data_IF_515040009579
#
_entry.id   IF_515040009579
#
_cell.length_a   1.000
_cell.length_b   1.000
_cell.length_c   1.000
_cell.angle_alpha   90.00
_cell.angle_beta   90.00
_cell.angle_gamma   90.00
#
_symmetry.space_group_name_H-M   'P 1'
#
loop_
_entity.id
_entity.type
_entity.pdbx_description
1 polymer ?
#
# COMPACT_ATOMS: atom_id res chain seq x y z
N UNK A 1 51.05 53.58 12.61
CA UNK A 1 51.80 53.06 12.07
C UNK A 1 52.09 51.69 12.46
N UNK A 2 52.25 50.49 11.52
CA UNK A 2 50.69 49.45 11.09
C UNK A 2 50.93 48.50 11.35
N UNK A 3 49.79 47.53 11.26
CA UNK A 3 48.94 46.48 11.15
C UNK A 3 48.10 45.89 10.20
N UNK A 4 47.89 46.25 9.36
CA UNK A 4 46.76 45.79 8.45
C UNK A 4 46.72 44.35 8.22
N UNK A 5 45.25 43.58 8.22
CA UNK A 5 45.50 42.33 7.72
C UNK A 5 44.47 42.51 6.78
N UNK A 6 44.26 42.16 5.67
CA UNK A 6 43.36 42.35 4.50
C UNK A 6 42.80 40.85 4.63
N UNK A 7 41.13 41.07 4.48
CA UNK A 7 40.65 39.82 3.83
C UNK A 7 40.06 39.88 2.61
N UNK A 8 40.49 39.43 1.58
CA UNK A 8 39.97 39.57 0.31
C UNK A 8 39.17 38.32 0.48
N UNK A 9 37.59 39.06 -0.26
CA UNK A 9 36.32 38.02 -0.38
C UNK A 9 36.75 38.00 -2.18
N UNK A 10 36.90 36.08 -2.30
CA UNK A 10 36.79 35.45 -3.69
C UNK A 10 35.68 35.13 -4.08
N UNK A 11 35.22 35.55 -5.53
CA UNK A 11 33.75 35.44 -5.78
C UNK A 11 33.34 34.09 -6.32
N UNK A 12 32.30 33.21 -5.91
CA UNK A 12 31.74 31.83 -6.46
C UNK A 12 31.57 31.98 -7.84
N UNK A 13 32.26 30.90 -8.31
CA UNK A 13 31.94 30.34 -9.90
C UNK A 13 30.81 29.55 -9.85
N UNK A 14 29.94 29.50 -10.90
CA UNK A 14 29.23 28.96 -11.54
C UNK A 14 29.54 27.60 -12.34
N UNK A 15 28.80 26.16 -11.17
CA UNK A 15 29.45 24.44 -12.18
C UNK A 15 28.43 24.77 -13.27
N UNK A 16 28.19 24.98 -14.50
CA UNK A 16 28.04 24.65 -15.84
C UNK A 16 27.88 23.26 -15.74
N UNK A 17 26.89 22.25 -15.21
CA UNK A 17 26.09 21.22 -15.93
C UNK A 17 25.87 20.58 -17.63
N UNK A 18 27.45 20.66 -18.01
CA UNK A 18 27.22 20.14 -19.47
C UNK A 18 26.41 19.03 -19.78
N UNK A 19 25.07 19.06 -20.75
CA UNK A 19 24.63 17.19 -21.45
C UNK A 19 25.94 16.65 -22.26
N UNK A 20 26.14 15.26 -21.61
CA UNK A 20 26.98 14.48 -22.67
C UNK A 20 25.97 13.86 -23.05
N UNK A 21 25.72 14.36 -24.47
CA UNK A 21 25.32 13.63 -25.59
C UNK A 21 26.27 12.06 -25.71
N UNK A 22 25.09 10.60 -25.47
CA UNK A 22 25.48 9.44 -25.59
C UNK A 22 25.89 8.94 -27.50
N UNK A 23 26.71 9.55 -27.99
CA UNK A 23 26.92 8.93 -28.74
C UNK A 23 28.95 9.07 -29.47
N UNK A 24 29.07 7.73 -29.48
CA UNK A 24 30.90 7.49 -29.61
C UNK A 24 31.34 5.99 -28.73
N UNK A 25 30.99 4.88 -28.93
CA UNK A 25 32.27 3.91 -29.09
C UNK A 25 31.73 2.73 -29.35
N UNK A 26 31.97 1.89 -30.83
CA UNK A 26 32.27 0.91 -31.63
C UNK A 26 33.71 1.28 -32.00
N UNK A 27 34.31 -0.01 -32.09
CA UNK A 27 35.04 -0.65 -32.31
C UNK A 27 36.23 -1.16 -31.40
N UNK A 28 36.10 -2.52 -31.48
CA UNK A 28 37.32 -3.24 -31.72
C UNK A 28 36.59 -4.53 -32.04
N UNK A 29 37.38 -4.84 -33.03
CA UNK A 29 37.24 -6.65 -33.81
C UNK A 29 38.42 -7.35 -33.18
N UNK A 30 38.22 -8.72 -32.75
CA UNK A 30 38.64 -9.81 -32.90
C UNK A 30 38.67 -11.12 -32.30
N UNK A 31 38.82 -12.49 -32.56
CA UNK A 31 38.25 -13.15 -33.33
C UNK A 31 37.43 -14.37 -32.83
N UNK A 32 36.21 -14.17 -33.57
CA UNK A 32 35.66 -15.95 -33.18
C UNK A 32 36.01 -16.81 -33.72
N UNK A 33 36.48 -18.03 -33.04
CA UNK A 33 36.72 -19.16 -33.31
C UNK A 33 36.87 -20.26 -32.18
N UNK A 34 36.48 -21.57 -32.12
CA UNK A 34 36.53 -22.86 -31.39
C UNK A 34 35.74 -22.53 -29.72
N UNK A 35 34.06 -22.76 -29.99
CA UNK A 35 33.58 -24.23 -29.10
C UNK A 35 32.30 -24.02 -30.45
N UNK A 36 31.78 -25.13 -30.74
CA UNK A 36 30.96 -26.16 -31.65
C UNK A 36 31.03 -27.23 -30.34
N UNK A 37 29.78 -27.62 -30.47
CA UNK A 37 29.06 -28.55 -29.81
C UNK A 37 28.58 -28.36 -28.08
N UNK A 38 27.41 -28.61 -27.77
CA UNK A 38 26.73 -28.79 -26.51
C UNK A 38 25.75 -27.30 -26.22
N UNK A 39 24.73 -27.03 -26.74
CA UNK A 39 24.03 -26.51 -26.51
C UNK A 39 23.11 -26.44 -25.42
N UNK A 40 22.82 -25.95 -23.81
CA UNK A 40 22.36 -26.31 -23.06
C UNK A 40 20.88 -25.09 -23.11
N UNK A 41 19.67 -25.70 -22.73
CA UNK A 41 18.69 -24.96 -22.24
C UNK A 41 18.33 -23.23 -22.35
N UNK A 42 19.25 -22.61 -21.91
CA UNK A 42 19.26 -21.23 -22.21
C UNK A 42 19.24 -20.71 -23.30
N UNK A 43 19.37 -21.51 -24.60
CA UNK A 43 19.13 -20.95 -26.12
C UNK A 43 17.67 -20.81 -25.67
N UNK A 44 16.87 -21.82 -25.42
CA UNK A 44 15.35 -21.53 -25.52
C UNK A 44 14.75 -20.45 -24.22
N UNK A 45 14.89 -20.22 -23.33
CA UNK A 45 14.96 -19.71 -22.59
C UNK A 45 15.10 -17.80 -22.59
N UNK A 46 16.42 -17.52 -23.71
CA UNK A 46 16.36 -16.42 -24.74
C UNK A 46 15.46 -16.15 -25.70
N UNK A 47 15.52 -17.29 -26.47
CA UNK A 47 14.33 -17.17 -27.36
C UNK A 47 12.93 -16.58 -27.12
N UNK A 48 12.37 -17.11 -25.82
CA UNK A 48 11.24 -17.27 -25.62
C UNK A 48 11.32 -15.91 -25.14
N UNK A 49 12.10 -14.73 -24.26
CA UNK A 49 11.79 -13.46 -23.56
C UNK A 49 11.47 -12.44 -24.97
N UNK A 50 11.88 -12.47 -25.86
CA UNK A 50 12.09 -11.31 -26.49
C UNK A 50 11.43 -11.57 -28.29
N UNK A 51 10.35 -12.56 -28.03
CA UNK A 51 9.16 -12.37 -29.42
C UNK A 51 8.06 -12.92 -29.19
N UNK A 52 7.53 -11.50 -29.03
CA UNK A 52 6.12 -11.70 -29.42
C UNK A 52 5.29 -10.60 -28.13
N UNK A 53 4.30 -9.58 -27.96
CA UNK A 53 3.63 -9.32 -29.59
C UNK A 53 2.68 -7.39 -29.38
N UNK A 54 2.86 -7.14 -30.70
CA UNK A 54 1.98 -5.94 -30.83
C UNK A 54 0.82 -5.60 -31.32
N UNK A 55 -0.43 -5.29 -30.61
CA UNK A 55 -1.59 -4.82 -30.80
C UNK A 55 -2.44 -5.82 -31.10
N UNK A 56 -3.50 -5.78 -30.08
CA UNK A 56 -4.86 -5.55 -30.75
C UNK A 56 -5.98 -5.23 -29.96
N UNK A 57 -6.66 -3.65 -30.18
CA UNK A 57 -8.10 -3.68 -29.86
C UNK A 57 -8.91 -4.14 -30.17
N UNK A 58 -10.32 -4.42 -29.68
CA UNK A 58 -11.58 -4.39 -29.83
C UNK A 58 -12.37 -5.23 -29.11
N UNK A 59 -13.54 -4.29 -29.05
CA UNK A 59 -14.63 -4.13 -28.52
C UNK A 59 -15.55 -5.56 -28.34
N UNK A 60 -16.08 -5.75 -27.52
CA UNK A 60 -17.64 -6.38 -27.28
C UNK A 60 -18.60 -6.22 -25.96
N UNK A 61 -19.64 -5.71 -26.56
CA UNK A 61 -20.58 -5.22 -25.58
C UNK A 61 -21.31 -6.63 -25.41
N UNK A 62 -21.73 -6.74 -24.02
CA UNK A 62 -23.51 -7.37 -23.75
C UNK A 62 -24.40 -6.51 -23.25
N UNK A 63 -25.41 -7.16 -24.00
CA UNK A 63 -26.86 -6.51 -23.61
C UNK A 63 -27.68 -7.14 -22.45
N UNK A 64 -28.26 -6.88 -21.84
CA UNK A 64 -29.62 -7.04 -21.00
C UNK A 64 -29.78 -8.45 -20.77
N UNK A 65 -30.59 -8.86 -19.79
CA UNK A 65 -32.09 -9.13 -19.56
C UNK A 65 -32.16 -9.80 -18.01
N UNK A 66 -32.44 -9.43 -17.17
CA UNK A 66 -33.16 -9.67 -15.87
C UNK A 66 -34.80 -8.88 -15.28
N UNK A 67 -35.73 -9.73 -15.30
CA UNK A 67 -36.80 -8.93 -15.43
C UNK A 67 -37.23 -8.68 -14.12
N UNK A 68 -38.32 -7.35 -14.21
CA UNK A 68 -38.95 -7.37 -12.92
C UNK A 68 -39.75 -7.93 -12.17
N UNK A 69 -39.73 -7.95 -11.33
CA UNK A 69 -40.78 -8.88 -10.47
C UNK A 69 -41.34 -7.86 -9.75
N UNK A 70 -42.79 -7.38 -9.18
CA UNK A 70 -43.48 -6.12 -8.38
C UNK A 70 -43.41 -6.35 -7.12
N UNK A 71 -43.34 -5.29 -6.77
CA UNK A 71 -43.11 -5.70 -5.04
C UNK A 71 -44.56 -5.52 -4.41
N UNK A 72 -45.01 -5.70 -3.45
CA UNK A 72 -46.58 -5.27 -2.78
C UNK A 72 -46.01 -3.74 -1.58
N UNK A 73 -47.36 -3.30 -1.95
CA UNK A 73 -47.63 -2.27 -1.53
C UNK A 73 -47.16 -1.81 0.27
N UNK A 74 -46.09 -0.77 1.20
CA UNK A 74 -46.17 -1.04 1.97
C UNK A 74 -46.89 -0.67 3.03
N UNK A 75 -47.57 -1.40 3.75
CA UNK A 75 -48.71 -1.23 5.05
C UNK A 75 -47.60 -0.18 5.68
N UNK A 76 -48.51 0.77 6.57
CA UNK A 76 -48.47 1.85 7.44
C UNK A 76 -48.32 1.37 8.62
N UNK A 77 -47.74 1.23 9.46
CA UNK A 77 -47.76 0.98 11.19
C UNK A 77 -47.95 2.43 11.85
N UNK A 78 -49.23 2.29 13.05
CA UNK A 78 -49.55 3.26 13.47
C UNK A 78 -48.10 3.38 14.58
N UNK A 79 -47.79 4.30 14.98
CA UNK A 79 -47.22 4.89 15.80
C UNK A 79 -47.99 5.05 17.53
N UNK A 80 -47.34 4.43 17.98
CA UNK A 80 -47.59 4.77 19.73
C UNK A 80 -46.16 4.79 20.51
N UNK A 81 -46.00 6.11 21.04
CA UNK A 81 -45.98 6.19 21.94
C UNK A 81 -43.92 5.90 22.47
N UNK A 82 -43.06 7.03 22.41
CA UNK A 82 -42.69 7.07 24.00
C UNK A 82 -41.23 5.74 24.40
N UNK A 83 -40.72 5.49 23.43
CA UNK A 83 -39.50 5.21 24.82
C UNK A 83 -38.21 6.19 24.63
N UNK A 84 -37.97 5.87 25.53
CA UNK A 84 -36.58 6.40 26.27
C UNK A 84 -35.59 6.45 25.49
N UNK A 85 -35.02 7.52 25.13
CA UNK A 85 -33.90 7.34 23.63
C UNK A 85 -32.39 7.27 24.50
N UNK A 86 -32.08 5.98 24.52
CA UNK A 86 -30.30 5.24 24.80
C UNK A 86 -29.45 6.26 23.89
N UNK A 87 -28.65 6.97 24.27
CA UNK A 87 -27.63 7.27 23.06
C UNK A 87 -27.28 6.21 22.07
N UNK A 88 -28.16 7.00 20.99
CA UNK A 88 -27.86 5.88 19.57
C UNK A 88 -26.56 6.18 19.53
N UNK A 89 -25.35 5.45 20.36
CA UNK A 89 -23.54 5.24 19.78
C UNK A 89 -23.85 4.37 18.52
N UNK A 90 -23.08 5.31 17.40
CA UNK A 90 -23.54 5.18 15.78
C UNK A 90 -21.64 4.60 16.27
N UNK A 91 -21.83 2.99 16.24
CA UNK A 91 -20.30 2.11 16.32
C UNK A 91 -19.62 2.34 15.08
N UNK A 92 -19.97 3.29 14.01
CA UNK A 92 -18.82 3.34 12.80
C UNK A 92 -18.80 4.28 12.35
N UNK A 93 -17.52 5.35 11.43
CA UNK A 93 -17.61 6.36 10.88
C UNK A 93 -17.85 5.58 9.34
N UNK A 94 -18.81 7.07 8.17
CA UNK A 94 -19.11 6.15 7.11
C UNK A 94 -17.96 5.87 6.30
N UNK A 95 -18.55 5.64 5.23
CA UNK A 95 -17.27 5.44 4.04
C UNK A 95 -17.15 6.79 3.40
N UNK A 96 -15.75 6.63 3.50
CA UNK A 96 -15.39 7.92 2.18
C UNK A 96 -15.21 7.36 1.03
N UNK A 97 -16.24 8.25 -0.11
CA UNK A 97 -15.83 7.35 -1.21
C UNK A 97 -14.23 8.25 -2.17
N UNK A 98 -13.52 7.18 -2.61
CA UNK A 98 -12.84 7.37 -2.82
C UNK A 98 -12.62 8.59 -4.10
N UNK A 99 -11.54 9.05 -4.81
CA UNK A 99 -11.07 9.72 -6.20
C UNK A 99 -12.17 11.07 -5.94
N UNK A 100 -12.52 11.63 -4.94
CA UNK A 100 -13.56 13.08 -4.87
C UNK A 100 -12.67 13.77 -4.83
N UNK A 101 -12.56 15.23 -5.53
CA UNK A 101 -11.56 16.48 -5.60
C UNK A 101 -12.08 16.88 -4.34
N UNK A 102 -11.37 17.85 -3.19
CA UNK A 102 -11.44 18.28 -1.90
C UNK A 102 -10.33 19.20 -1.65
N UNK A 103 -10.84 19.88 -0.93
CA UNK A 103 -10.25 21.39 -0.41
C UNK A 103 -9.13 21.38 0.89
N UNK A 104 -7.87 21.25 0.35
CA UNK A 104 -7.00 21.14 1.65
C UNK A 104 -6.21 22.47 1.91
N UNK A 105 -6.64 22.80 3.11
CA UNK A 105 -5.49 23.77 4.12
C UNK A 105 -4.70 24.12 3.87
N UNK A 106 -3.49 24.80 2.83
CA UNK A 106 -1.98 24.82 2.73
C UNK A 106 -1.33 25.65 4.39
N UNK A 107 -0.30 25.35 4.29
CA UNK A 107 0.58 26.03 5.62
C UNK A 107 0.33 27.75 5.54
N UNK A 108 0.19 27.95 4.37
CA UNK A 108 -0.03 30.08 4.28
C UNK A 108 -1.37 30.45 4.90
N UNK A 109 -2.65 29.08 4.98
CA UNK A 109 -3.59 29.29 5.32
C UNK A 109 -4.62 29.63 4.51
N UNK A 110 -4.23 30.04 2.70
CA UNK A 110 -5.25 29.37 1.47
C UNK A 110 -5.28 27.99 1.27
N UNK A 111 -6.64 27.54 1.18
CA UNK A 111 -7.78 26.92 0.44
C UNK A 111 -7.48 25.98 -0.56
N UNK A 112 -6.14 24.98 -0.92
CA UNK A 112 -6.30 25.02 -2.42
C UNK A 112 -7.36 23.38 -2.73
N UNK A 113 -8.44 23.66 -3.58
CA UNK A 113 -9.22 22.53 -4.06
C UNK A 113 -8.88 21.35 -4.69
N UNK A 114 -7.73 21.86 -4.84
CA UNK A 114 -7.11 20.88 -6.59
C UNK A 114 -6.32 19.37 -5.67
N UNK A 115 -6.98 19.12 -4.17
CA UNK A 115 -6.50 17.38 -4.19
C UNK A 115 -7.86 16.60 -4.17
N UNK A 116 -7.17 15.19 -4.29
CA UNK A 116 -8.15 14.41 -4.25
C UNK A 116 -8.12 13.21 -3.08
N UNK A 117 -9.53 12.66 -2.54
CA UNK A 117 -8.95 12.10 -1.34
C UNK A 117 -9.24 10.24 -2.21
N UNK A 118 -8.04 9.60 -1.43
CA UNK A 118 -7.85 8.29 -2.37
C UNK A 118 -8.40 7.22 -1.04
N UNK A 119 -7.70 7.14 0.16
CA UNK A 119 -7.92 6.37 0.74
C UNK A 119 -8.30 6.83 2.52
N UNK A 120 -8.57 6.19 3.11
CA UNK A 120 -8.73 6.19 4.81
C UNK A 120 -7.82 5.52 5.47
N UNK A 121 -6.78 5.57 6.20
CA UNK A 121 -5.86 4.76 7.28
C UNK A 121 -6.32 3.95 7.82
N UNK A 122 -5.97 2.95 8.87
CA UNK A 122 -6.51 2.28 9.65
C UNK A 122 -6.85 3.16 10.72
N UNK A 123 -6.00 4.10 11.35
CA UNK A 123 -5.77 4.90 12.41
C UNK A 123 -6.99 6.24 12.22
N UNK A 124 -7.58 5.97 10.69
CA UNK A 124 -8.80 7.19 10.46
C UNK A 124 -8.11 7.84 9.58
N UNK A 125 -7.04 8.76 9.57
CA UNK A 125 -6.23 9.62 8.97
C UNK A 125 -7.06 9.26 7.91
N UNK A 126 -6.96 10.50 6.70
CA UNK A 126 -7.55 10.46 5.16
C UNK A 126 -5.97 11.14 4.51
N UNK A 127 -5.75 9.84 3.34
CA UNK A 127 -4.99 10.32 2.46
C UNK A 127 -5.29 11.12 1.19
N UNK A 128 -5.10 12.31 0.95
CA UNK A 128 -5.45 13.05 -0.21
C UNK A 128 -4.30 13.50 -1.11
N UNK A 129 -4.15 13.79 -1.93
CA UNK A 129 -3.37 13.27 -3.29
C UNK A 129 -3.27 14.89 -4.60
N UNK A 130 -2.56 15.56 -5.07
CA UNK A 130 -2.77 16.90 -5.87
C UNK A 130 -1.72 16.05 -6.59
N UNK A 131 -1.74 16.03 -8.06
CA UNK A 131 -0.94 16.16 -9.33
C UNK A 131 -0.17 17.54 -8.98
N UNK A 132 1.36 17.24 -9.26
CA UNK A 132 2.74 18.88 -9.38
C UNK A 132 3.26 18.98 -10.44
N UNK A 133 4.15 19.82 -10.57
CA UNK A 133 5.21 19.56 -11.90
C UNK A 133 6.20 18.94 -11.40
N UNK A 134 5.99 18.84 -10.31
CA UNK A 134 7.49 17.54 -9.74
C UNK A 134 7.09 16.62 -9.50
N UNK A 135 5.71 15.94 -9.82
CA UNK A 135 5.02 14.69 -9.39
C UNK A 135 3.54 14.60 -9.11
N UNK A 136 3.61 13.81 -7.96
CA UNK A 136 2.32 13.66 -7.42
C UNK A 136 2.75 13.95 -5.20
N UNK A 137 1.92 15.64 -4.87
CA UNK A 137 1.76 15.68 -3.43
C UNK A 137 0.91 14.61 -2.96
N UNK A 138 1.23 14.65 -1.71
CA UNK A 138 0.34 13.26 -0.23
C UNK A 138 -0.06 14.25 0.62
N UNK A 139 -0.89 14.20 1.10
CA UNK A 139 -0.96 15.14 2.60
C UNK A 139 -2.12 14.01 3.53
N UNK A 140 -1.34 13.42 4.65
CA UNK A 140 -2.70 13.06 5.65
C UNK A 140 -3.27 13.95 6.63
N UNK A 141 -4.57 13.64 6.50
CA UNK A 141 -5.71 14.76 7.44
C UNK A 141 -6.44 13.72 8.39
N UNK A 142 -6.30 14.24 9.65
CA UNK A 142 -7.66 13.85 9.95
C UNK A 142 -8.95 14.02 9.77
N UNK A 143 -9.65 13.30 9.76
CA UNK A 143 -11.37 13.43 9.39
C UNK A 143 -11.10 14.60 9.87
N UNK A 144 -11.61 15.21 10.98
CA UNK A 144 -11.93 16.43 11.36
C UNK A 144 -11.61 17.74 10.45
N UNK A 145 -10.53 17.47 10.13
CA UNK A 145 -9.52 18.63 9.15
C UNK A 145 -9.79 18.55 7.91
N UNK A 146 -10.39 17.49 7.54
CA UNK A 146 -10.61 17.34 6.13
C UNK A 146 -12.13 17.99 6.37
N UNK A 147 -13.26 16.97 6.82
CA UNK A 147 -14.31 17.66 7.29
C UNK A 147 -14.53 19.05 7.33
N UNK A 148 -13.91 20.18 8.23
CA UNK A 148 -13.75 21.48 8.20
C UNK A 148 -13.68 22.55 6.68
N UNK A 149 -13.55 21.98 5.88
CA UNK A 149 -13.85 22.61 4.06
C UNK A 149 -14.52 21.77 3.17
N UNK A 150 -14.89 20.42 3.60
CA UNK A 150 -15.20 19.25 3.00
C UNK A 150 -16.63 18.91 3.07
N UNK A 151 -17.61 19.32 3.66
CA UNK A 151 -18.65 18.91 4.69
C UNK A 151 -19.34 18.37 3.45
N UNK A 152 -19.51 18.33 2.18
CA UNK A 152 -20.08 17.67 1.20
C UNK A 152 -19.69 16.67 1.22
N UNK A 153 -19.20 15.70 1.30
CA UNK A 153 -18.43 14.39 1.83
C UNK A 153 -19.52 13.81 3.01
N UNK A 154 -20.10 14.54 3.66
CA UNK A 154 -21.15 13.89 4.80
C UNK A 154 -22.01 13.41 3.55
N UNK A 155 -22.54 12.23 3.63
CA UNK A 155 -23.46 11.69 3.29
C UNK A 155 -24.78 12.04 3.56
N UNK A 156 -25.83 11.80 2.81
CA UNK A 156 -27.10 12.32 3.04
C UNK A 156 -27.77 10.84 4.05
N UNK A 157 -28.55 11.47 4.86
CA UNK A 157 -29.46 10.53 5.84
C UNK A 157 -28.54 9.74 7.08
N UNK A 158 -27.70 10.56 7.21
CA UNK A 158 -27.04 10.07 8.42
C UNK A 158 -27.53 10.48 9.66
N UNK A 159 -27.42 10.10 10.38
CA UNK A 159 -27.91 10.21 11.84
C UNK A 159 -26.77 11.09 12.62
N UNK A 160 -26.93 12.00 13.50
CA UNK A 160 -26.08 13.52 13.53
C UNK A 160 -26.80 14.05 14.99
N UNK A 161 -25.89 14.56 15.66
CA UNK A 161 -26.29 15.52 16.60
C UNK A 161 -26.23 16.74 16.51
N UNK A 162 -27.24 18.12 16.75
CA UNK A 162 -27.20 19.46 16.58
C UNK A 162 -27.16 19.83 17.32
N UNK A 163 -26.40 21.36 17.91
CA UNK A 163 -26.56 21.78 19.06
C UNK A 163 -27.23 22.66 19.39
N UNK A 164 -28.03 22.72 20.39
CA UNK A 164 -29.35 23.74 20.71
C UNK A 164 -28.63 25.25 21.38
N UNK A 165 -29.15 26.14 21.54
CA UNK A 165 -28.87 27.25 21.96
C UNK A 165 -28.64 27.25 23.07
N UNK A 166 -28.92 26.50 24.12
CA UNK A 166 -28.86 25.85 25.08
C UNK A 166 -27.44 25.14 25.77
N UNK A 167 -26.98 24.90 24.84
CA UNK A 167 -25.06 24.47 24.45
C UNK A 167 -25.40 23.13 24.57
N UNK A 168 -26.90 22.32 24.70
CA UNK A 168 -27.19 20.73 24.82
C UNK A 168 -26.69 19.93 23.28
N UNK A 169 -26.71 19.08 23.39
CA UNK A 169 -26.89 18.21 22.05
C UNK A 169 -28.01 17.46 21.74
N UNK A 170 -28.48 17.92 20.66
CA UNK A 170 -29.79 17.02 20.32
C UNK A 170 -29.38 15.84 19.02
N UNK A 171 -29.60 14.85 20.08
CA UNK A 171 -29.57 13.92 18.80
C UNK A 171 -31.32 13.33 17.98
N UNK A 172 -30.51 12.28 16.81
CA UNK A 172 -31.74 12.09 16.11
C UNK A 172 -32.15 12.60 14.85
N UNK A 173 -30.96 14.01 14.46
CA UNK A 173 -31.20 14.48 13.12
C UNK A 173 -30.93 13.77 12.30
N UNK A 174 -30.98 13.78 10.66
CA UNK A 174 -30.56 13.18 9.55
C UNK A 174 -29.71 14.41 8.65
N UNK A 175 -28.73 13.85 8.13
CA UNK A 175 -28.07 15.39 7.07
C UNK A 175 -28.99 14.91 5.56
N UNK A 176 -29.09 16.10 5.12
CA UNK A 176 -30.09 16.15 4.16
C UNK A 176 -29.52 17.10 2.54
N UNK A 177 -28.24 16.38 2.25
CA UNK A 177 -26.78 17.17 1.75
C UNK A 177 -26.22 18.76 1.69
N UNK A 178 -26.21 19.65 0.90
CA UNK A 178 -25.36 21.05 1.31
C UNK A 178 -26.36 21.98 0.91
N UNK A 179 -26.56 23.11 1.59
CA UNK A 179 -27.16 24.65 0.97
C UNK A 179 -26.07 25.35 1.26
N UNK A 180 -25.02 25.69 -0.09
CA UNK A 180 -24.15 26.42 -0.28
C UNK A 180 -23.64 25.78 0.82
N UNK A 181 -22.34 26.28 1.66
CA UNK A 181 -21.35 26.13 2.63
C UNK A 181 -21.91 25.55 3.81
N UNK A 182 -22.94 25.57 3.78
CA UNK A 182 -23.62 24.92 5.08
C UNK A 182 -24.38 23.38 4.91
N UNK A 183 -24.75 21.99 5.89
CA UNK A 183 -24.84 21.39 5.82
C UNK A 183 -26.18 21.74 6.33
N UNK A 184 -27.38 20.73 5.26
CA UNK A 184 -28.59 20.99 5.69
C UNK A 184 -28.76 19.38 6.63
N UNK A 185 -29.57 19.52 7.54
CA UNK A 185 -30.01 18.35 8.74
C UNK A 185 -31.45 18.51 8.98
N UNK A 186 -32.39 17.54 9.15
CA UNK A 186 -34.11 17.41 9.47
C UNK A 186 -34.42 16.23 10.69
N UNK A 187 -35.21 16.99 11.14
CA UNK A 187 -35.40 15.65 12.52
C UNK A 187 -36.68 15.96 11.90
N UNK A 188 -37.85 14.52 11.64
CA UNK A 188 -38.99 14.14 11.50
C UNK A 188 -39.73 14.91 12.85
N UNK A 189 -40.48 15.83 12.25
CA UNK A 189 -41.64 16.15 13.31
C UNK A 189 -40.96 17.69 13.96
N UNK A 190 -39.63 18.33 13.71
CA UNK A 190 -39.13 19.08 14.40
C UNK A 190 -39.02 20.01 13.47
N UNK A 191 -38.16 19.83 12.07
CA UNK A 191 -38.11 20.27 10.94
C UNK A 191 -36.55 20.59 10.15
N UNK A 192 -36.29 21.76 9.95
CA UNK A 192 -34.93 21.85 9.01
C UNK A 192 -33.63 22.68 9.71
N UNK A 193 -32.90 22.69 9.91
CA UNK A 193 -31.61 23.25 10.68
C UNK A 193 -30.33 23.39 9.43
N UNK A 194 -29.78 24.77 9.19
CA UNK A 194 -28.32 24.68 8.28
C UNK A 194 -27.09 24.37 9.37
N UNK A 195 -26.31 23.58 9.43
CA UNK A 195 -24.82 23.78 10.25
C UNK A 195 -23.77 24.16 9.70
N UNK A 196 -22.72 25.01 10.17
CA UNK A 196 -21.34 25.52 9.42
C UNK A 196 -20.72 24.16 9.69
N UNK A 197 -19.53 24.07 9.31
CA UNK A 197 -18.75 23.09 9.59
C UNK A 197 -18.63 22.49 11.33
N UNK A 198 -17.79 24.14 11.70
CA UNK A 198 -17.66 23.60 13.17
C UNK A 198 -18.74 23.47 14.28
N UNK A 199 -20.13 23.92 13.66
CA UNK A 199 -21.48 23.21 14.70
C UNK A 199 -21.44 22.02 14.27
N UNK A 200 -21.21 21.51 13.32
CA UNK A 200 -21.18 19.98 13.36
C UNK A 200 -20.29 19.36 13.51
N UNK A 201 -18.55 19.57 13.24
CA UNK A 201 -17.41 19.04 14.23
C UNK A 201 -17.73 19.11 15.23
N UNK A 202 -18.28 20.14 16.36
CA UNK A 202 -18.36 20.22 17.65
C UNK A 202 -19.40 19.35 17.79
N UNK A 203 -20.50 18.98 17.64
CA UNK A 203 -21.59 17.84 18.21
C UNK A 203 -21.18 17.02 17.35
N UNK A 204 -20.22 16.26 16.81
CA UNK A 204 -20.33 15.16 16.44
C UNK A 204 -18.20 14.70 16.84
N UNK A 205 -18.25 15.29 17.25
CA UNK A 205 -16.22 15.20 17.42
C UNK A 205 -16.40 13.46 17.85
N UNK A 206 -17.15 13.29 18.60
CA UNK A 206 -17.73 11.65 19.23
C UNK A 206 -17.49 10.75 18.44
N UNK A 207 -18.00 10.99 17.11
CA UNK A 207 -18.00 10.42 15.59
C UNK A 207 -16.68 10.31 14.99
N UNK A 208 -16.06 11.33 14.90
CA UNK A 208 -15.25 11.69 13.90
C UNK A 208 -13.93 10.49 14.62
N UNK A 209 -13.82 9.73 15.59
CA UNK A 209 -12.80 9.31 16.37
C UNK A 209 -11.82 10.44 16.25
N UNK A 210 -11.28 10.62 17.83
CA UNK A 210 -9.82 11.03 17.93
C UNK A 210 -9.48 10.73 17.24
N UNK A 211 -7.95 11.34 17.10
CA UNK A 211 -6.74 11.05 16.14
C UNK A 211 -6.09 10.07 16.73
N UNK A 212 -6.49 10.21 18.33
CA UNK A 212 -5.91 8.88 18.96
C UNK A 212 -6.54 7.85 19.01
N UNK A 213 -7.92 7.75 19.20
CA UNK A 213 -8.65 6.51 18.99
C UNK A 213 -8.33 5.84 17.27
N UNK A 214 -7.65 5.93 17.26
CA UNK A 214 -7.06 5.15 16.30
C UNK A 214 -7.72 3.78 16.25
N UNK A 215 -8.37 3.01 15.25
CA UNK A 215 -8.49 1.61 15.15
C UNK A 215 -7.13 1.23 15.20
N UNK A 216 -7.00 0.98 16.44
CA UNK A 216 -5.73 0.04 17.08
C UNK A 216 -5.99 -1.28 16.46
N UNK A 217 -5.83 -1.39 15.27
CA UNK A 217 -5.91 -2.58 14.10
C UNK A 217 -6.06 -3.84 15.41
N UNK A 218 -7.34 -4.21 15.68
CA UNK A 218 -7.89 -5.12 16.57
C UNK A 218 -6.93 -6.30 16.12
N UNK A 219 -6.10 -6.27 15.25
CA UNK A 219 -4.95 -6.96 15.54
C UNK A 219 -3.83 -7.01 16.72
N UNK A 220 -4.70 -7.58 17.80
CA UNK A 220 -3.40 -7.86 18.74
C UNK A 220 -2.13 -8.27 18.00
N UNK A 221 -1.47 -8.37 18.00
CA UNK A 221 -0.07 -9.55 18.18
C UNK A 221 -0.60 -10.59 17.79
N UNK A 222 -0.58 -11.51 16.92
CA UNK A 222 -1.27 -12.84 16.76
C UNK A 222 -1.57 -13.37 17.82
N UNK A 223 -2.49 -13.92 18.59
CA UNK A 223 -2.45 -14.13 20.98
C UNK A 223 -1.06 -15.17 20.75
N UNK A 224 -1.12 -15.62 20.03
CA UNK A 224 -0.26 -17.41 20.22
C UNK A 224 0.46 -17.20 18.81
N UNK A 225 1.78 -16.17 18.49
CA UNK A 225 2.06 -16.91 16.97
C UNK A 225 3.24 -18.04 17.59
N UNK A 226 2.63 -18.73 16.48
CA UNK A 226 3.58 -20.37 16.66
C UNK A 226 5.22 -20.47 16.59
N UNK A 227 6.09 -21.29 17.45
CA UNK A 227 7.13 -21.32 17.68
C UNK A 227 8.22 -21.21 16.24
N UNK A 228 7.44 -21.92 14.85
CA UNK A 228 7.73 -21.60 13.79
C UNK A 228 7.92 -20.28 13.16
N UNK A 229 7.21 -19.46 13.59
CA UNK A 229 7.06 -18.05 13.12
C UNK A 229 8.05 -17.51 13.82
N UNK A 230 7.73 -17.62 14.77
CA UNK A 230 8.18 -16.72 16.33
C UNK A 230 10.08 -17.27 15.66
N UNK A 231 10.27 -18.28 15.60
CA UNK A 231 11.81 -19.00 14.70
C UNK A 231 12.10 -18.15 13.66
N UNK A 232 11.32 -18.68 12.15
CA UNK A 232 11.22 -17.65 11.05
C UNK A 232 11.81 -15.90 11.64
N UNK A 233 10.48 -15.46 11.78
CA UNK A 233 10.91 -13.96 12.50
C UNK A 233 12.17 -13.47 13.14
N UNK A 234 12.72 -14.35 14.04
CA UNK A 234 14.27 -14.21 14.59
C UNK A 234 15.39 -14.32 13.43
N UNK A 235 15.06 -15.63 13.01
CA UNK A 235 15.90 -15.93 11.70
C UNK A 235 16.17 -14.65 10.62
N UNK A 236 14.84 -14.35 10.27
CA UNK A 236 14.72 -12.94 9.11
C UNK A 236 15.26 -11.67 9.93
N UNK A 237 14.45 -10.80 10.72
CA UNK A 237 15.09 -10.14 11.89
C UNK A 237 16.91 -9.99 11.84
N UNK A 238 17.40 -11.15 12.00
CA UNK A 238 19.24 -10.99 12.13
C UNK A 238 19.72 -11.40 10.62
N UNK A 239 19.13 -12.38 10.33
CA UNK A 239 19.60 -12.61 8.70
C UNK A 239 18.92 -11.77 7.99
N UNK A 240 19.45 -12.73 6.48
CA UNK A 240 18.67 -11.65 5.06
C UNK A 240 17.90 -12.89 4.20
N UNK A 241 17.69 -14.00 4.60
CA UNK A 241 17.09 -14.66 3.45
C UNK A 241 16.16 -15.62 4.66
N UNK A 242 15.06 -15.96 4.51
CA UNK A 242 13.75 -17.09 4.72
C UNK A 242 13.63 -17.75 3.95
N UNK A 243 13.51 -19.01 3.71
CA UNK A 243 13.61 -19.71 2.34
C UNK A 243 11.87 -21.21 3.19
N UNK A 244 11.29 -21.15 2.47
CA UNK A 244 9.90 -22.14 2.36
C UNK A 244 9.30 -21.57 2.57
N UNK A 245 7.68 -22.37 3.56
CA UNK A 245 6.67 -21.97 4.11
C UNK A 245 6.64 -20.84 4.94
N UNK A 246 6.02 -19.42 4.58
CA UNK A 246 5.63 -18.33 6.27
C UNK A 246 4.87 -18.93 7.23
N UNK A 247 4.22 -19.41 8.19
CA UNK A 247 3.43 -19.72 9.29
C UNK A 247 2.90 -18.43 9.41
N UNK A 248 1.56 -18.55 10.30
CA UNK A 248 0.42 -17.59 10.15
C UNK A 248 1.32 -17.49 12.13
N UNK A 249 1.24 -15.85 11.98
CA UNK A 249 2.08 -14.90 12.85
C UNK A 249 3.54 -14.44 12.57
N UNK A 250 4.19 -15.25 11.39
CA UNK A 250 4.97 -14.36 10.91
C UNK A 250 4.82 -12.80 10.75
N UNK A 251 5.95 -12.00 11.08
CA UNK A 251 5.94 -10.73 11.22
C UNK A 251 7.36 -9.54 10.94
N UNK A 252 7.10 -8.71 10.14
CA UNK A 252 8.40 -8.17 9.53
C UNK A 252 8.40 -6.27 9.77
N UNK A 253 9.21 -6.11 10.48
CA UNK A 253 9.27 -4.87 10.97
C UNK A 253 10.99 -4.16 10.63
N UNK A 254 11.03 -4.97 9.40
CA UNK A 254 12.61 -4.27 9.27
C UNK A 254 13.38 -4.58 9.66
N UNK A 255 14.75 -4.32 9.19
CA UNK A 255 15.77 -4.41 9.10
C UNK A 255 16.68 -3.94 10.66
N UNK A 256 17.41 -4.19 11.84
CA UNK A 256 18.02 -4.18 13.03
C UNK A 256 16.72 -3.98 13.83
N UNK A 257 15.47 -4.51 13.79
CA UNK A 257 14.25 -3.83 14.48
C UNK A 257 14.53 -4.44 15.68
N UNK A 258 14.17 -4.11 17.00
CA UNK A 258 15.31 -4.69 18.40
C UNK A 258 13.58 -5.69 18.50
N UNK A 259 13.59 -6.81 19.24
CA UNK A 259 12.34 -7.63 19.39
C UNK A 259 12.39 -8.01 21.15
N UNK A 260 11.06 -7.81 21.16
CA UNK A 260 10.77 -8.21 22.98
C UNK A 260 11.48 -9.73 22.97
N UNK A 261 10.92 -9.98 24.60
CA UNK A 261 10.38 -11.59 25.00
C UNK A 261 10.13 -12.11 24.34
N UNK A 262 8.96 -11.94 23.52
CA UNK A 262 8.14 -12.87 22.72
C UNK A 262 8.40 -12.49 21.22
N UNK A 263 9.41 -12.03 20.95
CA UNK A 263 9.84 -11.62 19.82
C UNK A 263 8.53 -10.32 18.68
N UNK A 264 8.71 -10.06 19.49
CA UNK A 264 7.42 -9.07 18.80
C UNK A 264 8.35 -7.34 18.43
N UNK A 265 8.43 -6.69 16.90
CA UNK A 265 9.01 -5.63 17.33
C UNK A 265 8.85 -4.42 18.31
N UNK A 266 9.87 -3.95 18.60
CA UNK A 266 9.80 -2.59 19.68
C UNK A 266 9.99 -0.92 19.35
N UNK A 267 10.96 -1.19 18.44
CA UNK A 267 11.36 -0.08 17.96
C UNK A 267 11.18 0.06 16.54
N UNK A 268 10.13 -0.81 15.96
CA UNK A 268 9.82 -0.09 14.39
C UNK A 268 9.67 0.90 13.87
N UNK A 269 10.44 1.21 13.22
CA UNK A 269 10.66 2.97 12.58
C UNK A 269 9.23 3.01 11.91
N UNK A 270 8.29 1.84 11.50
CA UNK A 270 7.13 1.93 10.21
C UNK A 270 6.63 0.42 10.47
N UNK A 271 5.45 0.05 9.71
CA UNK A 271 4.42 -1.16 10.06
C UNK A 271 4.94 -2.25 10.48
N UNK A 272 4.26 -3.12 11.02
CA UNK A 272 4.79 -4.08 10.82
C UNK A 272 4.12 -5.26 10.60
N UNK A 273 4.70 -5.96 9.51
CA UNK A 273 3.67 -6.71 8.44
C UNK A 273 3.06 -7.84 9.03
N UNK A 274 2.41 -8.44 8.79
CA UNK A 274 1.97 -9.74 9.93
C UNK A 274 1.16 -10.88 8.05
N UNK A 275 1.75 -11.91 8.53
CA UNK A 275 1.42 -13.41 8.06
C UNK A 275 0.11 -14.00 8.66
N UNK A 276 -1.20 -13.64 8.52
CA UNK A 276 -2.34 -14.38 9.46
C UNK A 276 -3.59 -14.33 8.63
N UNK A 277 -3.25 -15.55 7.61
CA UNK A 277 -3.94 -16.34 7.37
C UNK A 277 -5.73 -16.53 7.42
N UNK A 278 -5.82 -16.55 8.80
CA UNK A 278 -6.90 -16.94 9.47
C UNK A 278 -7.90 -15.61 9.44
N UNK A 279 -7.01 -14.41 10.19
CA UNK A 279 -7.69 -13.34 10.04
C UNK A 279 -7.69 -12.33 9.65
N UNK A 280 -6.99 -12.72 8.46
CA UNK A 280 -6.54 -11.52 7.02
C UNK A 280 -7.78 -12.00 6.20
N UNK A 281 -9.04 -11.76 6.16
CA UNK A 281 -9.73 -11.78 4.71
C UNK A 281 -9.02 -11.25 3.20
N UNK A 282 -8.25 -10.74 3.47
CA UNK A 282 -7.60 -9.83 1.35
C UNK A 282 -6.64 -10.83 1.10
N UNK A 283 -5.95 -11.36 2.42
CA UNK A 283 -4.79 -12.65 2.30
C UNK A 283 -5.05 -14.15 1.79
N UNK A 284 -6.84 -14.01 2.42
CA UNK A 284 -7.00 -15.50 2.14
C UNK A 284 -8.07 -15.31 0.53
N UNK A 285 -8.31 -13.90 -0.32
CA UNK A 285 -8.34 -13.42 -1.83
C UNK A 285 -7.67 -13.71 -2.49
N UNK A 286 -6.41 -13.32 -1.89
CA UNK A 286 -5.26 -13.38 -3.14
C UNK A 286 -4.63 -15.06 -3.15
N UNK A 287 -4.89 -15.88 -1.98
CA UNK A 287 -4.77 -17.50 -1.77
C UNK A 287 -5.27 -17.99 -2.82
N UNK A 288 -6.44 -17.71 -2.93
CA UNK A 288 -7.39 -17.90 -3.52
C UNK A 288 -6.85 -18.32 -5.22
N UNK A 289 -6.48 -17.01 -5.50
CA UNK A 289 -6.08 -17.16 -6.79
C UNK A 289 -4.65 -17.77 -7.25
N UNK A 290 -3.81 -17.43 -6.06
CA UNK A 290 -2.57 -18.27 -6.31
C UNK A 290 -3.17 -20.09 -6.04
N UNK A 291 -3.93 -20.31 -5.31
CA UNK A 291 -4.24 -21.95 -5.51
C UNK A 291 -4.77 -22.48 -7.20
N UNK A 292 -5.66 -21.39 -7.65
CA UNK A 292 -6.04 -21.52 -9.02
C UNK A 292 -5.21 -22.04 -9.96
N UNK A 293 -3.75 -21.20 -10.05
CA UNK A 293 -2.67 -21.51 -10.20
C UNK A 293 -1.95 -22.74 -10.26
N UNK A 294 -2.02 -23.66 -9.33
CA UNK A 294 -1.69 -25.14 -9.03
C UNK A 294 -1.55 -26.00 -10.20
N UNK A 295 -2.94 -25.46 -11.29
CA UNK A 295 -3.28 -26.96 -12.20
C UNK A 295 -1.74 -26.13 -13.50
N UNK A 296 -1.23 -25.32 -13.58
CA UNK A 296 -0.06 -24.57 -14.73
C UNK A 296 0.85 -25.10 -14.16
N UNK A 297 1.95 -25.01 -15.81
CA UNK A 297 3.24 -24.95 -15.63
C UNK A 297 4.07 -23.86 -14.54
N UNK A 298 5.03 -24.78 -14.10
CA UNK A 298 5.53 -23.57 -12.84
C UNK A 298 6.37 -22.42 -13.27
N UNK A 299 6.77 -22.26 -14.65
CA UNK A 299 6.88 -20.50 -15.34
C UNK A 299 6.06 -19.85 -15.53
N UNK A 300 5.01 -20.27 -16.01
CA UNK A 300 3.66 -19.71 -16.11
C UNK A 300 2.93 -19.49 -15.22
N UNK A 301 2.64 -20.07 -14.13
CA UNK A 301 2.77 -19.48 -13.07
C UNK A 301 3.40 -18.68 -12.46
N UNK A 302 4.64 -18.71 -12.29
CA UNK A 302 5.48 -17.65 -11.65
C UNK A 302 5.19 -16.33 -12.38
N UNK A 303 4.98 -16.39 -13.50
CA UNK A 303 4.60 -15.32 -14.62
C UNK A 303 3.51 -14.67 -13.81
N UNK A 304 2.34 -15.45 -13.68
CA UNK A 304 0.78 -14.87 -13.44
C UNK A 304 1.01 -14.10 -11.88
N UNK A 305 1.83 -15.10 -10.99
CA UNK A 305 1.82 -14.45 -9.77
C UNK A 305 2.66 -13.13 -9.71
N UNK A 306 3.99 -12.79 -10.61
CA UNK A 306 4.18 -11.73 -10.88
C UNK A 306 3.29 -11.06 -11.20
N UNK A 307 2.92 -10.63 -11.61
CA UNK A 307 1.64 -9.84 -12.84
C UNK A 307 0.65 -9.63 -11.86
N UNK A 308 0.11 -10.67 -10.90
CA UNK A 308 -0.96 -10.06 -10.19
C UNK A 308 -0.27 -9.62 -8.96
N UNK A 309 0.61 -10.05 -7.86
CA UNK A 309 1.40 -8.95 -6.94
C UNK A 309 1.64 -7.95 -7.41
N UNK A 310 2.14 -7.71 -8.58
CA UNK A 310 2.35 -5.90 -9.58
C UNK A 310 0.73 -5.06 -9.13
N UNK A 311 0.27 -5.76 -10.10
CA UNK A 311 -0.94 -4.85 -9.87
C UNK A 311 -1.79 -4.33 -8.84
N UNK A 312 -1.97 -5.78 -8.08
CA UNK A 312 -2.84 -5.62 -6.73
C UNK A 312 -1.99 -5.26 -5.81
N UNK A 313 -0.88 -4.18 -5.70
CA UNK A 313 -0.05 -3.52 -4.75
C UNK A 313 0.41 -2.14 -5.43
N UNK A 314 -0.46 -1.87 -6.35
CA UNK A 314 -0.35 -0.44 -7.10
C UNK A 314 0.31 -0.04 -8.45
N UNK A 315 0.74 -1.01 -9.21
CA UNK A 315 1.59 -0.93 -10.05
C UNK A 315 3.05 -0.58 -10.07
N UNK A 316 3.37 0.10 -10.90
CA UNK A 316 5.16 0.86 -10.64
C UNK A 316 5.73 1.67 -9.55
N UNK A 317 6.31 0.94 -8.69
CA UNK A 317 7.08 1.56 -7.02
C UNK A 317 6.78 3.18 -7.67
N UNK A 318 7.96 3.31 -8.68
CA UNK A 318 8.06 5.29 -8.65
C UNK A 318 6.78 5.97 -8.71
N UNK A 319 5.84 5.53 -9.04
CA UNK A 319 4.80 6.15 -8.83
C UNK A 319 3.75 6.55 -7.51
N UNK A 320 4.08 5.40 -6.57
CA UNK A 320 3.41 5.39 -5.74
C UNK A 320 4.32 5.09 -4.29
N UNK A 321 5.70 5.64 -4.04
CA UNK A 321 6.84 5.35 -3.22
C UNK A 321 6.90 6.47 -2.21
N UNK A 322 6.72 7.71 -2.63
CA UNK A 322 6.55 8.77 -1.33
C UNK A 322 5.15 8.51 -1.06
N UNK A 323 4.26 8.02 -1.37
CA UNK A 323 3.05 7.86 -0.97
C UNK A 323 3.15 6.98 0.32
N UNK A 324 3.94 5.61 -0.28
CA UNK A 324 3.82 4.59 0.65
C UNK A 324 4.44 4.76 1.63
N UNK A 325 5.57 5.74 1.59
CA UNK A 325 6.84 5.36 2.51
C UNK A 325 5.88 6.02 3.52
N UNK A 326 5.68 7.72 3.08
CA UNK A 326 4.65 8.49 4.26
C UNK A 326 3.39 7.67 4.83
N UNK A 327 2.41 6.92 4.24
CA UNK A 327 1.76 5.89 5.16
C UNK A 327 2.47 4.88 6.11
N UNK A 328 3.23 4.31 5.43
CA UNK A 328 4.04 3.36 6.05
C UNK A 328 4.26 4.18 7.82
N UNK A 329 5.00 5.14 7.52
CA UNK A 329 5.44 5.75 8.55
C UNK A 329 4.95 6.06 9.58
N UNK A 330 3.76 6.58 9.03
CA UNK A 330 2.24 6.67 10.26
C UNK A 330 1.59 5.70 10.71
N UNK A 331 1.98 4.43 10.37
CA UNK A 331 1.39 2.90 11.13
C UNK A 331 2.96 2.42 11.82
N UNK A 332 3.90 3.30 12.63
CA UNK A 332 4.80 2.93 13.20
C UNK A 332 4.91 2.34 14.43
N UNK A 333 5.47 0.63 13.92
CA UNK A 333 5.22 -0.03 15.19
C UNK A 333 3.78 -1.10 14.99
N UNK A 334 3.10 -0.24 14.42
CA UNK A 334 1.16 -0.60 13.84
C UNK A 334 1.34 -2.35 13.09
N UNK A 335 0.34 -3.07 13.98
CA UNK A 335 0.75 -4.73 12.63
C UNK A 335 -0.27 -4.31 11.43
N UNK A 336 0.01 -4.76 10.26
CA UNK A 336 -0.60 -4.98 9.37
C UNK A 336 -0.78 -5.83 8.58
N UNK A 337 -1.47 -6.18 8.29
CA UNK A 337 -1.66 -7.38 8.07
C UNK A 337 -1.32 -7.66 6.22
N UNK A 338 -0.43 -8.25 5.65
CA UNK A 338 -0.32 -8.20 4.45
C UNK A 338 -1.11 -8.30 3.39
N UNK A 339 -2.39 -8.51 3.18
CA UNK A 339 -3.58 -8.74 2.53
C UNK A 339 -3.70 -7.42 2.64
N UNK A 340 -3.80 -6.40 3.61
CA UNK A 340 -4.33 -5.23 3.60
C UNK A 340 -3.68 -3.87 3.11
N UNK A 341 -2.09 -4.41 2.70
CA UNK A 341 -0.96 -3.45 2.22
C UNK A 341 -1.92 -2.43 1.22
N UNK A 342 -2.51 -3.01 0.68
CA UNK A 342 -2.68 -1.74 -1.01
C UNK A 342 -4.22 -0.90 0.12
N UNK A 343 -4.39 -1.32 0.67
CA UNK A 343 -5.81 -0.75 1.17
C UNK A 343 -5.72 0.77 2.14
N UNK A 344 -4.46 -0.26 2.86
CA UNK A 344 -4.30 0.79 3.84
C UNK A 344 -2.86 1.77 3.54
N UNK A 345 -2.03 1.66 2.72
CA UNK A 345 -0.85 2.55 1.97
C UNK A 345 -1.46 2.98 0.54
N UNK A 346 -1.91 2.34 -0.18
CA UNK A 346 -2.20 2.75 -1.31
C UNK A 346 -1.60 2.18 -2.55
N UNK A 347 -1.03 1.13 -2.06
CA UNK A 347 0.23 0.15 -2.68
C UNK A 347 1.33 -0.21 -1.85
N UNK A 348 2.26 -1.41 -2.62
CA UNK A 348 3.33 -1.59 -1.46
C UNK A 348 4.84 -1.47 -2.57
N UNK A 349 5.53 -1.07 -1.84
CA UNK A 349 7.32 -1.08 -1.70
C UNK A 349 7.75 -2.63 -1.72
N UNK A 350 9.30 -3.11 -2.90
CA UNK A 350 9.99 -3.87 -2.52
C UNK A 350 9.45 -4.89 -1.15
N UNK A 351 9.52 -4.73 0.05
CA UNK A 351 9.28 -5.26 0.79
C UNK A 351 7.72 -5.82 1.40
N UNK A 352 7.10 -5.32 0.75
CA UNK A 352 5.51 -5.36 0.91
C UNK A 352 5.38 -6.53 -0.49
N UNK A 353 6.14 -6.19 -1.32
CA UNK A 353 5.41 -7.07 -2.46
C UNK A 353 6.25 -8.44 -2.53
N UNK A 354 7.71 -8.30 -1.82
CA UNK A 354 8.75 -9.44 -1.74
C UNK A 354 7.72 -10.67 -0.55
N UNK A 355 7.15 -9.77 0.34
CA UNK A 355 6.63 -10.65 1.46
C UNK A 355 5.20 -11.33 1.32
N UNK A 356 4.42 -10.83 0.08
CA UNK A 356 2.84 -11.13 -0.33
C UNK A 356 3.45 -12.30 -1.27
N UNK A 357 4.12 -11.92 -1.86
CA UNK A 357 4.63 -12.79 -2.70
C UNK A 357 5.20 -14.29 -2.81
N UNK A 358 6.12 -14.66 -1.51
CA UNK A 358 6.66 -15.21 -0.54
C UNK A 358 5.46 -15.88 -0.27
N UNK A 359 4.06 -15.87 0.42
CA UNK A 359 3.18 -16.13 0.50
C UNK A 359 2.14 -17.07 -0.35
N UNK A 360 2.17 -16.36 -1.35
CA UNK A 360 1.45 -16.88 -2.38
C UNK A 360 2.16 -17.82 -3.62
N UNK A 361 3.94 -17.61 -3.46
CA UNK A 361 4.28 -18.80 -3.95
C UNK A 361 4.61 -19.99 -3.22
N UNK A 362 4.29 -19.92 -2.31
CA UNK A 362 3.80 -21.39 -0.98
C UNK A 362 2.94 -21.69 -1.29
N UNK A 363 1.95 -20.57 -2.04
CA UNK A 363 0.06 -21.32 -1.83
C UNK A 363 0.03 -22.07 -3.06
N UNK A 364 0.79 -21.57 -4.18
CA UNK A 364 1.18 -21.69 -5.71
C UNK A 364 1.67 -22.95 -5.73
N UNK A 365 2.63 -23.55 -4.89
CA UNK A 365 3.90 -24.53 -4.69
C UNK A 365 4.67 -24.66 -5.94
N UNK A 366 5.22 -22.81 -5.43
CA UNK A 366 6.54 -22.95 -6.16
C UNK A 366 7.42 -22.63 -4.81
N UNK A 367 8.35 -23.74 -4.78
CA UNK A 367 9.56 -23.16 -3.77
C UNK A 367 10.34 -21.69 -4.11
N UNK A 368 10.29 -21.16 -2.96
CA UNK A 368 10.27 -19.90 -2.60
C UNK A 368 11.34 -19.45 -1.49
N UNK A 369 12.24 -17.94 -1.67
CA UNK A 369 13.46 -17.76 -0.58
C UNK A 369 12.54 -16.50 -0.57
N UNK A 370 12.12 -15.74 0.27
CA UNK A 370 12.39 -14.06 0.93
C UNK A 370 13.90 -13.86 0.87
N UNK A 371 13.99 -12.24 0.43
CA UNK A 371 15.63 -12.07 0.70
C UNK A 371 15.24 -10.83 0.56
N UNK A 372 16.23 -9.92 1.43
CA UNK A 372 16.46 -8.63 1.47
C UNK A 372 18.05 -8.21 1.31
N UNK A 373 17.93 -7.35 0.96
CA UNK A 373 19.60 -6.66 0.94
C UNK A 373 19.53 -5.45 -0.15
N UNK A 374 20.92 -5.60 -0.40
CA UNK A 374 21.26 -3.81 -1.35
C UNK A 374 20.95 -4.54 -3.24
N UNK A 375 20.23 -3.66 -3.66
CA UNK A 375 19.79 -3.58 -4.97
C UNK A 375 20.00 -2.41 -5.49
N UNK A 376 21.17 -2.59 -6.67
CA UNK A 376 21.72 -1.37 -7.30
C UNK A 376 23.06 -0.78 -6.58
N UNK A 377 22.87 0.04 -6.84
CA UNK A 377 24.10 0.96 -6.17
C UNK A 377 23.54 2.18 -5.26
N UNK A 378 22.42 2.29 -4.78
CA UNK A 378 21.91 2.99 -3.99
C UNK A 378 21.95 2.54 -3.34
N UNK A 379 21.88 3.76 -1.83
CA UNK A 379 21.83 3.76 -0.82
C UNK A 379 20.63 3.42 0.04
N UNK A 380 20.42 2.16 0.32
CA UNK A 380 18.62 1.68 0.67
C UNK A 380 18.73 0.08 0.65
N UNK A 381 17.88 -0.63 1.65
CA UNK A 381 17.48 -1.81 1.67
C UNK A 381 16.40 -2.05 0.71
N UNK A 382 16.75 -3.42 0.07
CA UNK A 382 15.74 -3.84 -1.30
C UNK A 382 15.10 -5.18 -0.77
N UNK A 383 14.01 -5.63 -0.74
CA UNK A 383 13.84 -6.87 -1.26
C UNK A 383 13.36 -7.97 -2.31
N UNK A 384 13.20 -9.00 -2.54
CA UNK A 384 13.45 -9.53 -3.08
C UNK A 384 12.71 -10.77 -3.03
N UNK A 385 12.62 -11.78 -3.86
CA UNK A 385 11.90 -13.20 -4.18
C UNK A 385 13.34 -14.38 -5.04
N UNK A 386 13.41 -15.20 -4.67
CA UNK A 386 14.44 -15.98 -5.33
C UNK A 386 13.19 -17.57 -5.45
N UNK A 387 13.28 -17.80 -6.82
CA UNK A 387 12.26 -19.37 -6.93
C UNK A 387 13.09 -20.35 -8.22
N UNK A 388 12.99 -21.28 -6.89
CA UNK A 388 13.65 -22.62 -8.11
C UNK A 388 12.72 -23.17 -8.83
N UNK A 389 12.65 -23.55 -10.45
CA UNK A 389 12.33 -23.54 -11.32
C UNK A 389 12.72 -25.09 -11.53
N UNK A 390 12.03 -26.50 -11.54
CA UNK A 390 12.71 -27.59 -12.16
C UNK A 390 12.92 -28.55 -10.89
N UNK A 391 14.00 -29.79 -10.95
CA UNK A 391 14.31 -30.39 -9.97
C UNK A 391 15.75 -30.74 -10.18
N UNK A 392 16.62 -31.49 -9.11
CA UNK A 392 17.91 -31.86 -9.02
C UNK A 392 18.64 -31.04 -10.02
N UNK A 393 19.55 -31.41 -10.57
CA UNK A 393 21.07 -30.85 -11.46
C UNK A 393 20.46 -29.82 -12.54
N UNK A 394 18.98 -29.89 -12.56
CA UNK A 394 18.57 -29.06 -13.86
C UNK A 394 17.98 -27.97 -13.15
N UNK A 395 17.56 -27.69 -11.98
CA UNK A 395 17.02 -26.70 -11.03
C UNK A 395 17.77 -25.11 -11.40
N UNK A 396 16.52 -24.65 -12.23
CA UNK A 396 17.22 -23.37 -11.99
C UNK A 396 16.55 -21.94 -11.24
N UNK A 397 17.59 -21.60 -10.66
CA UNK A 397 17.34 -20.33 -9.43
C UNK A 397 16.68 -18.45 -10.24
N UNK A 398 15.34 -18.51 -10.11
CA UNK A 398 14.67 -16.92 -10.79
C UNK A 398 14.97 -16.14 -9.67
N UNK A 399 15.45 -14.71 -10.08
CA UNK A 399 15.24 -13.56 -9.12
C UNK A 399 13.89 -13.17 -9.47
N UNK A 400 13.07 -12.93 -8.33
CA UNK A 400 11.85 -11.94 -8.68
C UNK A 400 11.97 -10.98 -8.10
N UNK A 401 11.94 -9.58 -8.49
CA UNK A 401 12.02 -8.41 -8.31
C UNK A 401 11.02 -7.26 -8.54
N UNK A 402 9.92 -7.62 -7.82
CA UNK A 402 8.47 -6.87 -8.02
C UNK A 402 8.75 -5.45 -7.97
N UNK A 403 9.40 -4.81 -7.65
CA UNK A 403 9.45 -3.14 -7.84
C UNK A 403 10.02 -3.14 -9.65
N UNK A 404 10.40 -3.80 -10.10
CA UNK A 404 10.24 -3.73 -11.83
C UNK A 404 8.51 -3.96 -12.19
N UNK A 405 8.92 -4.02 -13.27
CA UNK A 405 7.62 -4.33 -14.13
C UNK A 405 7.23 -5.45 -14.91
N UNK A 406 6.20 -6.40 -14.84
CA UNK A 406 6.31 -7.47 -14.69
C UNK A 406 7.20 -8.14 -15.76
N UNK A 407 7.41 -7.67 -17.31
CA UNK A 407 8.47 -8.12 -18.00
C UNK A 407 10.26 -7.93 -17.49
N UNK A 408 10.17 -7.26 -16.80
CA UNK A 408 11.48 -7.04 -16.04
C UNK A 408 12.18 -7.89 -14.80
N UNK A 409 10.75 -7.98 -14.49
CA UNK A 409 10.66 -8.66 -12.47
C UNK A 409 11.65 -10.34 -12.66
N UNK A 410 11.51 -10.74 -13.93
CA UNK A 410 12.25 -12.08 -13.94
C UNK A 410 13.69 -12.20 -13.89
N UNK A 411 14.94 -12.54 -13.32
CA UNK A 411 16.23 -12.40 -13.72
C UNK A 411 16.73 -13.65 -13.53
N UNK A 412 17.91 -13.90 -14.37
CA UNK A 412 18.65 -15.52 -13.96
C UNK A 412 19.32 -14.48 -12.93
N UNK A 413 19.52 -15.73 -11.73
CA UNK A 413 20.67 -15.72 -10.38
C UNK A 413 22.11 -15.66 -11.05
N UNK A 414 21.86 -16.82 -12.46
CA UNK A 414 23.35 -17.03 -13.02
C UNK A 414 23.68 -15.71 -13.84
N UNK A 415 23.36 -14.96 -14.33
CA UNK A 415 23.65 -13.57 -14.81
C UNK A 415 24.61 -13.22 -14.16
N UNK A 416 26.11 -12.92 -14.58
CA UNK A 416 26.79 -12.38 -13.66
C UNK A 416 27.23 -10.79 -13.50
N UNK A 417 25.87 -10.04 -14.10
CA UNK A 417 25.58 -8.61 -14.40
C UNK A 417 24.42 -8.73 -12.91
N UNK A 418 23.72 -9.75 -12.72
CA UNK A 418 22.44 -9.93 -11.37
C UNK A 418 22.96 -9.90 -9.92
N UNK A 419 23.81 -10.82 -10.73
CA UNK A 419 25.20 -10.87 -8.78
C UNK A 419 25.76 -9.95 -8.51
N UNK A 420 26.20 -8.67 -9.38
CA UNK A 420 26.79 -7.74 -9.14
C UNK A 420 25.39 -6.38 -8.55
N UNK A 421 24.40 -6.45 -9.12
CA UNK A 421 23.51 -5.93 -8.32
C UNK A 421 22.56 -6.01 -7.16
N UNK A 422 22.79 -7.49 -7.28
CA UNK A 422 21.91 -7.80 -6.05
C UNK A 422 22.68 -7.99 -4.97
N UNK A 423 22.90 -8.00 -3.87
CA UNK A 423 23.99 -8.17 -3.06
C UNK A 423 23.17 -8.59 -1.96
N UNK A 424 22.67 -10.32 -1.21
CA UNK A 424 22.16 -10.22 -0.01
C UNK A 424 23.19 -9.62 0.77
N UNK A 425 22.38 -9.17 2.16
CA UNK A 425 23.40 -8.35 3.01
C UNK A 425 23.82 -9.89 3.83
N UNK A 426 25.66 -9.61 3.83
CA UNK A 426 26.42 -10.16 4.83
C UNK A 426 25.78 -10.37 6.17
N UNK A 427 25.39 -11.38 6.37
CA UNK A 427 24.51 -11.72 8.05
C UNK A 427 25.76 -11.48 8.39
N UNK A 428 25.71 -10.40 9.32
CA UNK A 428 26.18 -9.68 10.64
C UNK A 428 26.77 -10.73 11.61
N UNK A 429 27.83 -11.60 11.38
CA UNK A 429 28.49 -12.56 12.47
C UNK A 429 28.65 -11.08 13.72
N UNK A 430 27.20 -11.46 14.52
CA UNK A 430 27.32 -10.53 15.70
C UNK A 430 27.68 -11.50 16.70
#
# INVERSE_FOLDING_TARGET
MPAASDHHLLPARPILLGRLSYDAMVEDETPRALFREEEPFWARLSGLMFDGYRTDVQQGRYFSHFGRAEAPAPVKPRLSEAESAQPVTLRQPFELTADVQVAVMRAGGELDPAWTLRSRTPSGQVLVTRPSEHGVLSKLLSLEELLRHNLHLVPEGLTVQVPRSSGTLDPGWRTGGMRGERLMVEKPGVGRKQLTAEQFLAANRAWLGSAGDAVQSTVRPPAEASSEAIAQRLAFANGHRLEGRLHDGFSDAGRGVTLDAHAWPVDARREVLVVDRLCDPALRRHLAYAKDLRSQAPLSRLKDLVRYVYDQLGGPVARIEARVVLAASTLRGCPLLIGEVDRALGGGLSRHRALLFQVLADEAGLPCALVRGRAGLMPGGHAWNEVTLGEGAEAVRVLVDLSRLPEQALVSLMDPRTARYYRPEAGGAS
#
